data_IF_918630802604
#
_entry.id   IF_918630802604
#
_cell.length_a   1.000
_cell.length_b   1.000
_cell.length_c   1.000
_cell.angle_alpha   90.00
_cell.angle_beta   90.00
_cell.angle_gamma   90.00
#
_symmetry.space_group_name_H-M   'P 1'
#
loop_
_entity.id
_entity.type
_entity.pdbx_description
1 polymer ?
#
# COMPACT_ATOMS: atom_id res chain seq x y z
N UNK A 1 -44.99 -31.89 -17.54
CA UNK A 1 -44.28 -29.84 -17.47
C UNK A 1 -43.44 -30.36 -15.77
N UNK A 2 -42.45 -30.06 -15.81
CA UNK A 2 -41.90 -29.88 -14.37
C UNK A 2 -41.00 -28.56 -14.55
N UNK A 3 -41.06 -27.48 -13.93
CA UNK A 3 -39.96 -26.95 -13.46
C UNK A 3 -39.47 -26.57 -12.94
N UNK A 4 -37.63 -26.77 -13.30
CA UNK A 4 -36.69 -26.68 -12.19
C UNK A 4 -36.39 -25.10 -12.00
N UNK A 5 -36.27 -24.55 -10.82
CA UNK A 5 -36.37 -23.90 -10.04
C UNK A 5 -34.52 -23.62 -10.19
N UNK A 6 -33.92 -22.44 -10.81
CA UNK A 6 -32.55 -22.37 -10.69
C UNK A 6 -32.23 -21.28 -9.43
N UNK A 7 -31.95 -22.16 -8.58
CA UNK A 7 -31.12 -21.92 -7.53
C UNK A 7 -29.83 -21.27 -7.78
N UNK A 8 -29.44 -19.71 -8.38
CA UNK A 8 -28.35 -19.41 -8.08
C UNK A 8 -27.69 -18.71 -6.96
N UNK A 9 -27.21 -19.29 -5.83
CA UNK A 9 -26.53 -18.69 -4.84
C UNK A 9 -25.65 -17.35 -4.81
N UNK A 10 -26.03 -16.52 -4.46
CA UNK A 10 -25.00 -15.30 -4.87
C UNK A 10 -24.14 -15.77 -4.03
N UNK A 11 -22.83 -15.36 -4.26
CA UNK A 11 -21.57 -15.77 -3.86
C UNK A 11 -21.54 -13.87 -3.21
N UNK A 12 -21.31 -14.14 -2.27
CA UNK A 12 -21.06 -12.82 -1.24
C UNK A 12 -19.70 -11.86 -1.57
N UNK A 13 -20.05 -10.79 -2.50
CA UNK A 13 -18.72 -9.87 -2.65
C UNK A 13 -18.20 -9.38 -1.63
N UNK A 14 -16.75 -9.67 -1.94
CA UNK A 14 -15.60 -9.12 -0.71
C UNK A 14 -16.23 -8.09 0.13
N UNK A 15 -16.35 -8.19 1.33
CA UNK A 15 -16.82 -7.43 2.53
C UNK A 15 -16.64 -5.51 1.95
N UNK A 16 -17.50 -4.93 1.56
CA UNK A 16 -17.46 -4.07 1.03
C UNK A 16 -17.04 -3.00 2.53
N UNK A 17 -15.52 -2.17 2.49
CA UNK A 17 -15.28 -1.45 3.35
C UNK A 17 -16.23 -0.48 2.93
N UNK A 18 -16.93 -0.16 3.83
CA UNK A 18 -18.17 1.01 3.92
C UNK A 18 -17.14 1.78 4.82
N UNK A 19 -16.03 2.35 4.30
CA UNK A 19 -15.76 3.61 4.68
C UNK A 19 -16.52 4.65 4.56
N UNK A 20 -17.08 5.59 5.13
CA UNK A 20 -17.64 7.23 4.70
C UNK A 20 -16.85 7.72 3.95
N UNK A 21 -17.12 8.16 2.80
CA UNK A 21 -15.92 9.25 2.04
C UNK A 21 -15.76 9.95 3.07
N UNK A 22 -16.80 11.05 3.64
CA UNK A 22 -16.63 12.03 4.32
C UNK A 22 -15.86 11.82 5.63
N UNK A 23 -15.64 10.56 5.83
CA UNK A 23 -14.48 10.54 7.09
C UNK A 23 -13.67 11.21 7.54
N UNK A 24 -13.15 11.98 8.54
CA UNK A 24 -11.76 12.44 8.83
C UNK A 24 -10.51 11.81 8.48
N UNK A 25 -9.57 12.73 7.88
CA UNK A 25 -8.37 11.90 8.34
C UNK A 25 -8.11 11.60 9.43
N UNK A 26 -7.98 10.93 9.99
CA UNK A 26 -7.26 10.44 11.40
C UNK A 26 -5.73 9.57 10.80
N UNK A 27 -4.99 10.80 11.85
CA UNK A 27 -3.76 10.15 12.05
C UNK A 27 -3.40 9.16 12.82
N UNK A 28 -2.22 7.93 12.01
CA UNK A 28 -1.87 6.87 13.56
C UNK A 28 -1.16 7.16 14.86
N UNK A 29 -0.94 6.49 15.22
CA UNK A 29 -0.07 6.36 16.50
C UNK A 29 1.23 6.49 15.92
N UNK A 30 1.77 6.85 17.06
CA UNK A 30 3.87 6.96 16.69
C UNK A 30 4.05 5.56 16.08
N UNK A 31 4.99 5.58 15.37
CA UNK A 31 5.69 3.85 14.98
C UNK A 31 6.05 3.70 16.09
N UNK A 32 6.96 4.41 17.22
CA UNK A 32 7.21 3.83 18.54
C UNK A 32 6.34 3.06 19.27
N UNK A 33 5.26 3.43 19.30
CA UNK A 33 4.01 3.37 19.73
C UNK A 33 3.17 1.83 19.52
N UNK A 34 3.60 1.69 17.96
CA UNK A 34 2.52 0.67 17.03
C UNK A 34 3.61 -0.78 17.51
N UNK A 35 5.05 -0.24 17.61
CA UNK A 35 6.18 -1.32 17.83
C UNK A 35 6.10 -1.73 19.40
N UNK A 36 5.77 -0.91 20.09
CA UNK A 36 5.60 -1.28 21.30
C UNK A 36 4.19 -2.47 21.82
N UNK A 37 2.99 -2.14 20.66
CA UNK A 37 1.68 -2.66 21.11
C UNK A 37 1.48 -3.93 19.63
N UNK A 38 2.50 -3.92 19.22
CA UNK A 38 3.03 -4.74 17.77
C UNK A 38 1.96 -6.05 17.73
N UNK A 39 1.89 -7.43 19.58
CA UNK A 39 1.52 -8.23 19.38
C UNK A 39 -0.23 -7.91 19.40
N UNK A 40 -0.44 -7.29 19.89
CA UNK A 40 -2.28 -6.52 19.90
C UNK A 40 -2.40 -6.01 18.68
N UNK A 41 -2.21 -5.77 17.39
CA UNK A 41 -1.92 -5.52 16.52
C UNK A 41 -1.99 -5.83 15.32
N UNK A 42 -1.31 -7.13 15.43
CA UNK A 42 -1.67 -8.05 14.47
C UNK A 42 -2.38 -8.60 13.49
N UNK A 43 -3.71 -8.45 14.36
CA UNK A 43 -4.88 -8.87 13.68
C UNK A 43 -5.96 -7.60 13.46
N UNK A 44 -5.40 -6.23 13.82
CA UNK A 44 -6.34 -5.33 14.10
C UNK A 44 -6.68 -4.58 12.63
N UNK A 45 -7.52 -3.56 12.47
CA UNK A 45 -7.46 -2.33 11.40
C UNK A 45 -6.42 -1.73 11.62
N UNK A 46 -5.93 -0.88 10.68
CA UNK A 46 -5.13 0.39 11.06
C UNK A 46 -6.11 1.08 11.31
N UNK A 47 -5.47 2.19 12.44
CA UNK A 47 -6.46 3.43 13.01
C UNK A 47 -6.58 4.40 11.85
N UNK A 48 -5.88 4.51 10.75
CA UNK A 48 -5.71 5.68 9.75
C UNK A 48 -7.52 5.24 9.66
N UNK A 49 -7.92 6.57 9.03
CA UNK A 49 -9.32 6.91 8.37
C UNK A 49 -9.11 7.53 7.27
N UNK A 50 -10.14 7.04 6.14
CA UNK A 50 -10.25 8.09 5.07
C UNK A 50 -10.01 7.40 3.85
N UNK A 51 -10.27 7.44 2.36
CA UNK A 51 -10.73 7.48 1.40
C UNK A 51 -9.36 8.02 0.32
N UNK A 52 -8.31 8.85 0.81
CA UNK A 52 -7.52 9.62 -0.05
C UNK A 52 -6.55 9.11 -0.28
N UNK A 53 -5.50 9.69 -1.52
CA UNK A 53 -4.21 9.41 -1.63
C UNK A 53 -3.19 9.50 -0.52
N UNK A 54 -3.38 10.19 0.11
CA UNK A 54 -2.30 10.46 1.55
C UNK A 54 -2.88 8.99 2.11
N UNK A 55 -4.32 9.14 3.15
CA UNK A 55 -4.68 8.21 3.87
C UNK A 55 -4.35 6.76 3.46
N UNK A 56 -3.91 6.31 2.52
CA UNK A 56 -3.55 4.93 2.06
C UNK A 56 -1.89 4.36 2.39
N UNK A 57 -1.00 5.51 2.29
CA UNK A 57 0.34 5.50 2.72
C UNK A 57 0.32 5.39 4.24
N UNK A 58 -0.41 5.79 4.82
CA UNK A 58 -0.48 5.70 6.87
C UNK A 58 -1.10 4.19 7.17
N UNK A 59 -2.11 3.39 5.66
CA UNK A 59 -2.52 2.39 6.12
C UNK A 59 -1.19 1.36 5.83
N UNK A 60 -0.54 1.46 4.70
CA UNK A 60 0.80 0.71 4.89
C UNK A 60 1.55 0.82 5.44
N UNK A 61 1.40 2.09 6.31
CA UNK A 61 3.01 2.07 6.84
C UNK A 61 2.49 1.43 8.49
N UNK A 62 1.22 1.79 8.54
CA UNK A 62 0.94 0.48 9.82
C UNK A 62 1.22 -0.38 9.49
N UNK A 63 0.26 -1.51 9.01
CA UNK A 63 0.08 -3.00 8.51
C UNK A 63 2.02 -3.30 8.66
N UNK A 64 2.85 -2.27 7.79
CA UNK A 64 4.45 -3.05 7.68
C UNK A 64 5.14 -2.63 9.03
N UNK A 65 4.79 -1.21 10.27
CA UNK A 65 5.36 -1.58 11.25
C UNK A 65 4.63 -2.86 12.18
N UNK A 66 3.52 -3.49 11.65
CA UNK A 66 2.54 -4.43 12.63
C UNK A 66 3.38 -5.46 11.90
N UNK A 67 3.61 -5.82 10.86
CA UNK A 67 4.16 -7.22 10.09
C UNK A 67 2.67 -8.00 9.42
N UNK A 68 1.75 -7.12 9.19
CA UNK A 68 0.96 -7.58 8.40
C UNK A 68 0.99 -7.73 6.96
N UNK A 69 1.78 -8.64 6.26
CA UNK A 69 1.77 -8.59 4.76
C UNK A 69 0.77 -8.82 4.04
N UNK A 70 -0.62 -8.88 4.98
CA UNK A 70 -2.20 -9.26 4.10
C UNK A 70 -2.41 -8.13 3.98
N UNK A 71 -2.33 -7.23 4.95
CA UNK A 71 -2.94 -5.73 4.82
C UNK A 71 -1.86 -5.06 3.99
N UNK A 72 -0.81 -5.10 3.89
CA UNK A 72 0.24 -4.32 2.93
C UNK A 72 -0.54 -4.57 1.62
N UNK A 73 -0.47 -6.03 1.24
CA UNK A 73 -0.55 -6.36 -0.56
C UNK A 73 -2.17 -5.82 -0.73
N UNK A 74 -3.22 -6.17 0.31
CA UNK A 74 -4.18 -5.50 -0.10
C UNK A 74 -4.63 -3.94 0.15
N UNK A 75 -3.59 -3.32 0.77
CA UNK A 75 -3.85 -1.79 0.74
C UNK A 75 -3.27 -1.16 -0.65
N UNK A 76 -1.73 -1.94 -1.14
CA UNK A 76 -1.36 -1.23 -2.40
C UNK A 76 -2.26 -1.82 -3.55
N UNK A 77 -2.59 -3.12 -3.64
CA UNK A 77 -3.50 -2.98 -4.32
C UNK A 77 -4.78 -2.43 -4.52
N UNK A 78 -5.52 -1.70 -3.84
CA UNK A 78 -6.41 -0.94 -3.67
C UNK A 78 -6.05 0.08 -3.70
N UNK A 79 -5.09 0.90 -3.41
CA UNK A 79 -4.13 2.00 -3.82
C UNK A 79 -4.47 2.19 -5.61
N UNK A 80 -3.63 0.73 -5.92
CA UNK A 80 -3.51 0.63 -7.60
C UNK A 80 -4.98 1.00 -8.11
N UNK A 81 -5.84 0.65 -7.30
CA UNK A 81 -7.17 0.77 -8.28
C UNK A 81 -7.54 1.89 -8.20
N UNK A 82 -7.03 2.89 -7.54
CA UNK A 82 -7.60 4.32 -8.02
C UNK A 82 -7.39 4.76 -8.75
N UNK A 83 -7.94 4.83 -10.22
CA UNK A 83 -7.30 5.71 -11.54
C UNK A 83 -6.75 7.14 -10.90
N UNK A 84 -7.67 7.93 -10.00
CA UNK A 84 -6.76 8.98 -9.93
C UNK A 84 -5.81 9.65 -9.06
N UNK A 85 -5.56 8.28 -8.48
CA UNK A 85 -4.32 8.41 -7.13
C UNK A 85 -2.71 8.20 -7.61
N UNK A 86 -2.33 9.16 -8.34
CA UNK A 86 -1.13 8.52 -9.14
C UNK A 86 0.01 9.29 -7.38
N UNK A 87 0.94 8.51 -7.81
CA UNK A 87 1.79 8.41 -6.43
C UNK A 87 2.54 10.24 -6.46
N UNK A 88 3.09 10.38 -7.37
CA UNK A 88 3.28 11.84 -8.01
C UNK A 88 2.69 12.88 -7.28
N UNK A 89 1.27 12.89 -7.05
CA UNK A 89 0.49 13.19 -6.17
C UNK A 89 0.13 13.37 -5.16
N UNK A 90 0.61 12.21 -4.18
CA UNK A 90 0.59 12.36 -2.78
C UNK A 90 0.87 13.70 -2.51
N UNK A 91 0.25 14.68 -1.76
CA UNK A 91 0.99 15.49 -0.72
C UNK A 91 1.76 15.35 0.05
N UNK A 92 2.31 16.07 0.29
CA UNK A 92 3.48 16.16 1.81
C UNK A 92 2.58 15.90 2.81
N UNK A 93 2.70 14.93 3.74
CA UNK A 93 2.19 15.19 5.27
C UNK A 93 2.58 16.33 5.97
N UNK A 94 3.97 16.70 6.00
CA UNK A 94 4.91 17.15 6.94
C UNK A 94 4.29 16.68 8.18
N UNK A 95 4.87 15.05 8.52
CA UNK A 95 4.52 14.20 9.26
C UNK A 95 5.04 14.46 10.74
N UNK A 96 4.34 14.90 11.80
CA UNK A 96 5.26 15.19 13.01
C UNK A 96 6.47 14.47 13.92
N UNK A 97 5.55 12.99 13.25
CA UNK A 97 6.36 12.18 14.06
C UNK A 97 7.67 11.48 12.94
N UNK A 98 9.05 11.40 13.46
CA UNK A 98 9.99 11.69 12.43
C UNK A 98 10.25 10.17 11.70
N UNK A 99 9.92 9.30 12.78
CA UNK A 99 10.15 7.93 12.21
C UNK A 99 8.76 7.34 11.16
N UNK A 100 7.18 8.16 11.51
CA UNK A 100 6.31 7.69 10.29
C UNK A 100 6.68 8.56 9.12
N UNK A 101 7.24 9.43 9.16
CA UNK A 101 8.17 10.36 8.02
C UNK A 101 8.98 9.90 7.37
N UNK A 102 9.84 9.37 7.94
CA UNK A 102 10.88 8.70 7.28
C UNK A 102 10.12 7.09 6.73
N UNK A 103 9.27 6.49 7.29
CA UNK A 103 8.90 5.48 6.24
C UNK A 103 7.73 5.60 5.55
N UNK A 104 7.06 6.74 5.79
CA UNK A 104 5.97 7.63 4.43
C UNK A 104 7.08 8.08 3.36
N UNK A 105 8.37 8.19 3.42
CA UNK A 105 8.66 8.61 2.42
C UNK A 105 9.43 7.75 1.62
N UNK A 106 9.74 6.39 2.34
CA UNK A 106 10.47 5.33 1.25
C UNK A 106 9.11 4.27 0.72
N UNK A 107 8.11 4.50 1.51
CA UNK A 107 6.93 3.41 0.50
C UNK A 107 6.68 3.87 -1.18
N UNK A 108 6.60 5.10 -1.26
CA UNK A 108 6.15 5.02 -2.42
C UNK A 108 6.97 4.59 -3.53
N UNK A 109 8.40 4.62 -3.33
CA UNK A 109 9.69 4.03 -4.11
C UNK A 109 8.89 2.94 -4.58
N UNK A 110 8.61 1.62 -3.13
CA UNK A 110 8.60 0.62 -3.47
C UNK A 110 7.29 0.03 -4.34
N UNK A 111 6.11 1.02 -3.86
CA UNK A 111 4.92 1.36 -5.02
C UNK A 111 5.16 1.36 -6.39
N UNK A 112 5.71 2.40 -7.02
CA UNK A 112 6.14 2.39 -7.99
C UNK A 112 6.97 1.37 -8.62
N UNK A 113 7.87 0.26 -7.94
CA UNK A 113 8.21 -0.92 -8.59
C UNK A 113 7.03 -1.25 -9.10
N UNK A 114 6.58 -1.89 -7.80
CA UNK A 114 5.00 -2.91 -7.85
C UNK A 114 4.08 -2.19 -9.15
N UNK A 115 3.61 -1.40 -9.13
CA UNK A 115 2.98 -0.37 -10.06
C UNK A 115 3.63 -0.78 -11.64
N UNK A 116 4.53 -0.10 -11.84
CA UNK A 116 5.77 0.05 -12.95
C UNK A 116 5.53 -1.22 -13.65
N UNK A 117 5.76 -2.65 -12.87
CA UNK A 117 6.33 -3.77 -13.26
C UNK A 117 4.64 -4.31 -14.14
N UNK A 118 3.50 -4.11 -13.43
CA UNK A 118 2.68 -3.87 -13.50
C UNK A 118 2.29 -3.56 -15.08
N UNK A 119 2.55 -2.33 -15.18
CA UNK A 119 1.82 -1.68 -16.43
C UNK A 119 2.69 -1.55 -17.61
N UNK A 120 4.48 -2.02 -17.43
CA UNK A 120 5.37 -2.33 -18.29
C UNK A 120 4.68 -4.10 -19.11
N UNK A 121 4.05 -4.66 -18.23
CA UNK A 121 3.18 -5.92 -18.32
C UNK A 121 2.07 -5.94 -19.15
N UNK A 122 1.74 -4.83 -19.69
CA UNK A 122 0.19 -4.12 -19.84
C UNK A 122 -0.76 -4.13 -19.55
N UNK A 123 -0.95 -4.22 -18.31
CA UNK A 123 -2.06 -3.36 -16.43
C UNK A 123 -1.61 -2.42 -16.48
N UNK A 124 -2.39 -1.39 -17.09
CA UNK A 124 -2.71 -0.26 -16.77
C UNK A 124 -3.53 -0.04 -15.49
N UNK A 125 -3.28 1.04 -14.21
CA UNK A 125 -4.14 0.92 -13.57
C UNK A 125 -5.84 0.98 -13.41
N UNK A 126 -6.52 1.33 -15.30
CA UNK A 126 -7.42 1.53 -15.21
C UNK A 126 -7.78 0.09 -16.14
N UNK A 127 -7.31 -0.96 -15.98
CA UNK A 127 -8.03 -2.23 -16.31
C UNK A 127 -8.59 -2.80 -15.72
N UNK A 128 -9.85 -3.68 -16.43
CA UNK A 128 -11.02 -4.13 -15.59
C UNK A 128 -10.78 -5.39 -15.57
N UNK A 129 -10.66 -5.66 -13.98
CA UNK A 129 -10.65 -6.92 -13.77
C UNK A 129 -10.78 -8.43 -14.35
N UNK A 130 -11.50 -8.01 -15.56
CA UNK A 130 -11.81 -9.13 -16.66
C UNK A 130 -11.43 -8.50 -18.13
N UNK A 131 -10.72 -8.89 -18.85
CA UNK A 131 -10.42 -8.68 -20.21
C UNK A 131 -11.09 -9.46 -20.83
N UNK A 132 -12.44 -9.05 -21.71
CA UNK A 132 -12.88 -10.43 -22.63
C UNK A 132 -12.47 -9.75 -24.16
N UNK A 133 -11.85 -10.35 -24.80
CA UNK A 133 -11.51 -10.73 -26.21
C UNK A 133 -10.95 -9.42 -26.31
N UNK A 134 -10.25 -10.20 -27.88
CA UNK A 134 -8.93 -9.56 -28.66
C UNK A 134 -9.14 -7.58 -28.79
N UNK A 135 -10.50 -7.25 -28.61
CA UNK A 135 -10.92 -5.62 -29.08
C UNK A 135 -10.41 -5.06 -27.55
N UNK A 136 -10.97 -5.52 -26.37
CA UNK A 136 -10.59 -5.16 -25.27
C UNK A 136 -8.86 -5.19 -24.63
N UNK A 137 -8.57 -6.13 -25.08
CA UNK A 137 -7.05 -5.88 -25.15
C UNK A 137 -6.47 -5.20 -25.93
N UNK A 138 -6.68 -5.03 -27.10
CA UNK A 138 -6.08 -3.93 -27.68
C UNK A 138 -6.38 -2.55 -27.67
N UNK A 139 -7.68 -2.34 -27.06
CA UNK A 139 -7.60 -0.90 -26.46
C UNK A 139 -6.65 -0.78 -24.98
N UNK A 140 -6.17 -1.89 -24.23
CA UNK A 140 -6.03 -1.44 -23.43
C UNK A 140 -4.65 -1.39 -23.90
N UNK A 141 -3.84 -2.01 -24.51
CA UNK A 141 -2.20 -1.92 -25.72
C UNK A 141 -1.97 -0.69 -26.11
N UNK A 142 -2.94 0.36 -26.56
CA UNK A 142 -3.37 1.36 -27.19
C UNK A 142 -3.19 2.81 -26.09
N UNK A 143 -3.26 2.07 -24.66
CA UNK A 143 -3.25 3.29 -23.74
C UNK A 143 -1.54 3.61 -23.36
N UNK A 144 -1.34 4.88 -23.24
CA UNK A 144 -0.10 5.21 -23.41
C UNK A 144 0.57 4.80 -21.87
N UNK A 145 1.64 4.23 -22.02
CA UNK A 145 2.10 3.62 -21.15
C UNK A 145 2.75 4.82 -20.14
N UNK A 146 2.40 4.99 -18.79
CA UNK A 146 2.26 6.06 -18.25
C UNK A 146 2.68 5.19 -16.81
N UNK A 147 4.37 5.36 -16.12
CA UNK A 147 4.87 4.91 -15.01
C UNK A 147 4.68 6.29 -14.31
N UNK A 148 4.85 4.90 -13.06
CA UNK A 148 4.27 5.91 -11.76
C UNK A 148 5.74 6.34 -11.51
N UNK A 149 6.04 7.58 -10.68
CA UNK A 149 7.16 8.17 -9.72
C UNK A 149 6.54 8.46 -8.24
N UNK A 150 8.11 8.59 -7.72
CA UNK A 150 8.04 9.36 -6.57
C UNK A 150 7.25 10.81 -6.23
N UNK A 151 6.65 10.51 -5.14
CA UNK A 151 6.42 12.30 -5.15
C UNK A 151 7.52 13.18 -4.60
N UNK A 152 7.51 14.10 -5.08
CA UNK A 152 9.02 15.46 -5.07
C UNK A 152 9.27 15.68 -3.96
N UNK A 153 8.19 15.24 -2.99
CA UNK A 153 8.27 15.68 -1.20
C UNK A 153 9.69 14.20 -1.04
N UNK A 154 9.15 13.01 -1.36
CA UNK A 154 10.34 12.29 -0.76
C UNK A 154 11.65 12.46 -0.16
N UNK A 155 12.43 13.02 -1.22
CA UNK A 155 13.67 13.47 -1.72
C UNK A 155 14.03 14.60 -0.46
N UNK A 156 13.39 15.23 0.29
CA UNK A 156 13.42 16.12 1.06
C UNK A 156 13.10 15.94 2.44
N UNK A 157 12.72 14.28 2.55
CA UNK A 157 12.63 14.21 4.31
C UNK A 157 13.78 13.68 4.59
N UNK A 158 14.54 14.42 6.00
CA UNK A 158 15.69 14.08 6.02
C UNK A 158 15.64 12.52 7.18
N UNK A 159 17.24 11.93 7.00
CA UNK A 159 16.90 10.90 7.29
C UNK A 159 17.20 10.68 9.49
N UNK A 160 16.78 9.45 9.61
CA UNK A 160 17.04 9.47 11.13
C UNK A 160 17.78 9.99 12.02
N UNK A 161 17.89 10.55 12.95
CA UNK A 161 18.95 11.01 14.09
C UNK A 161 19.48 9.49 15.10
N UNK A 162 18.48 8.42 15.40
CA UNK A 162 18.43 7.68 15.60
C UNK A 162 18.31 6.53 14.58
N UNK A 163 19.17 5.15 14.96
CA UNK A 163 18.18 4.06 13.77
C UNK A 163 17.10 3.51 14.63
N UNK A 164 15.72 3.25 13.42
CA UNK A 164 14.83 2.73 13.73
C UNK A 164 14.86 1.27 13.63
N UNK A 165 14.34 -0.19 14.23
CA UNK A 165 14.54 -0.98 14.06
C UNK A 165 12.93 -1.49 13.77
N UNK A 166 12.83 -2.03 12.41
CA UNK A 166 11.51 -2.34 12.27
C UNK A 166 11.49 -3.88 12.23
N UNK A 167 10.73 -4.71 12.92
CA UNK A 167 11.10 -6.59 12.69
C UNK A 167 10.11 -6.84 11.42
N UNK A 168 10.82 -7.99 11.50
CA UNK A 168 9.85 -9.05 10.08
C UNK A 168 8.52 -9.32 10.56
N UNK A 169 7.78 -10.10 9.68
CA UNK A 169 6.76 -10.26 9.74
C UNK A 169 6.29 -12.03 10.98
N UNK A 170 7.50 -12.25 11.52
CA UNK A 170 7.47 -12.83 12.59
C UNK A 170 7.76 -12.37 13.94
N UNK A 171 8.11 -10.77 14.25
CA UNK A 171 8.69 -10.24 15.07
C UNK A 171 10.17 -10.63 15.65
N UNK A 172 10.95 -10.74 14.25
CA UNK A 172 12.34 -10.95 14.52
C UNK A 172 12.85 -9.88 13.92
N UNK A 173 14.40 -9.35 14.63
CA UNK A 173 15.23 -8.44 13.54
C UNK A 173 15.56 -8.88 12.31
N UNK A 174 15.48 -8.01 11.43
CA UNK A 174 15.59 -8.52 9.60
C UNK A 174 16.78 -8.75 9.69
N UNK A 175 17.18 -9.80 9.21
CA UNK A 175 18.34 -10.67 8.77
C UNK A 175 19.15 -9.81 7.54
N UNK A 176 20.63 -9.89 7.69
CA UNK A 176 21.68 -8.69 7.31
C UNK A 176 21.04 -8.75 5.83
N UNK A 177 20.76 -10.34 4.85
CA UNK A 177 20.41 -9.97 3.66
C UNK A 177 19.35 -9.85 3.28
N UNK A 178 18.63 -9.47 3.42
CA UNK A 178 16.99 -9.37 3.84
C UNK A 178 17.12 -7.69 3.99
N UNK A 179 17.81 -6.83 4.51
CA UNK A 179 17.39 -5.54 4.74
C UNK A 179 17.70 -4.76 3.57
N UNK A 180 16.68 -3.59 3.51
CA UNK A 180 15.95 -2.75 2.53
C UNK A 180 17.46 -1.68 2.22
N UNK A 181 17.86 -1.73 1.15
CA UNK A 181 19.01 -0.29 1.08
C UNK A 181 18.23 0.95 0.93
N UNK A 182 16.52 1.37 1.07
CA UNK A 182 16.07 2.34 0.80
C UNK A 182 15.76 2.68 2.18
N UNK A 183 15.34 2.07 3.33
CA UNK A 183 15.04 1.99 4.34
C UNK A 183 16.43 2.53 5.07
N UNK A 184 17.27 1.31 4.86
CA UNK A 184 18.74 2.04 5.37
C UNK A 184 19.59 3.24 4.86
N UNK A 185 19.12 4.22 4.00
CA UNK A 185 19.30 4.89 4.00
C UNK A 185 18.70 6.38 4.34
N UNK A 186 17.64 5.95 5.34
CA UNK A 186 16.70 6.89 6.32
C UNK A 186 16.89 6.55 7.50
N UNK A 187 18.44 5.52 7.96
CA UNK A 187 18.88 5.20 8.95
C UNK A 187 17.68 4.36 9.86
N UNK A 188 16.99 3.40 9.18
CA UNK A 188 16.25 2.66 9.35
C UNK A 188 16.79 0.90 8.69
N UNK A 189 16.48 -0.07 9.69
CA UNK A 189 16.83 -1.06 9.92
C UNK A 189 15.33 -1.68 9.82
N UNK A 190 15.25 -2.79 8.36
CA UNK A 190 13.80 -3.29 8.27
C UNK A 190 14.31 -4.23 6.73
N UNK A 191 12.89 -5.30 6.26
CA UNK A 191 13.25 -5.66 5.05
C UNK A 191 12.55 -4.82 4.00
N UNK A 192 12.26 -4.98 2.71
CA UNK A 192 11.90 -4.82 1.74
C UNK A 192 10.21 -5.25 2.29
N UNK A 193 9.21 -3.96 1.67
CA UNK A 193 8.01 -4.49 2.06
C UNK A 193 7.75 -5.31 1.37
N UNK A 194 6.55 -6.78 1.62
CA UNK A 194 5.93 -7.68 0.55
C UNK A 194 4.92 -6.89 0.20
N UNK A 195 5.43 -6.07 -1.08
CA UNK A 195 4.10 -5.44 -2.22
C UNK A 195 3.60 -5.56 -3.25
N UNK A 196 3.97 -7.15 -3.59
CA UNK A 196 3.89 -7.64 -4.91
C UNK A 196 2.50 -8.02 -4.72
N UNK A 197 1.20 -7.89 -5.96
CA UNK A 197 0.10 -8.46 -6.20
C UNK A 197 -0.24 -8.50 -7.63
N UNK A 198 -1.25 -8.96 -7.92
CA UNK A 198 -1.70 -9.73 -9.17
C UNK A 198 -2.89 -9.65 -9.30
#
# INVERSE_FOLDING_TARGET
>A
MKAIRSFFTKTPAATSRSEDPDSPFIRPPTVSWILQHRAELQNQKPSTRGRTPLASPYRICEYFVVGDTAGIRAEVEFFFNQPSWALNKIPDPEDPDPERYAVLAVLPYYMAQAFNRLIERGLPRDSPAIIMGDAAEAELRSKAVVLEKEPEWVSHVPKLKKTLMIPDCDGNAPAEDARSDKFMDMNIIAEAPYILFV
#
